data_IF_619348710249
#
_entry.id   IF_619348710249
#
_cell.length_a   1.000
_cell.length_b   1.000
_cell.length_c   1.000
_cell.angle_alpha   90.00
_cell.angle_beta   90.00
_cell.angle_gamma   90.00
#
_symmetry.space_group_name_H-M   'P 1'
#
loop_
_entity.id
_entity.type
_entity.pdbx_description
1 polymer ?
#
# COMPACT_ATOMS: atom_id res chain seq x y z
N UNK A 1 -7.33 20.88 -33.44
CA UNK A 1 -8.06 21.35 -32.35
C UNK A 1 -7.26 20.20 -31.20
N UNK A 2 -7.08 20.76 -30.47
CA UNK A 2 -6.41 20.14 -29.28
C UNK A 2 -7.41 19.74 -28.11
N UNK A 3 -7.59 18.68 -28.19
CA UNK A 3 -8.05 17.78 -27.19
C UNK A 3 -7.55 18.06 -25.73
N UNK A 4 -8.76 18.66 -24.80
CA UNK A 4 -8.80 18.52 -23.33
C UNK A 4 -8.99 17.07 -22.54
N UNK A 5 -8.03 17.24 -22.17
CA UNK A 5 -8.55 16.41 -20.74
C UNK A 5 -8.98 16.70 -19.35
N UNK A 6 -9.65 16.53 -18.59
CA UNK A 6 -9.98 17.39 -17.38
C UNK A 6 -10.10 16.59 -16.21
N UNK A 7 -9.25 16.89 -15.26
CA UNK A 7 -9.10 15.64 -13.79
C UNK A 7 -9.66 17.20 -12.84
N UNK A 8 -11.04 16.56 -12.16
CA UNK A 8 -11.33 17.01 -10.59
C UNK A 8 -10.93 15.82 -10.01
N UNK A 9 -9.57 16.24 -9.44
CA UNK A 9 -8.85 15.93 -8.35
C UNK A 9 -8.62 16.63 -7.34
N UNK A 10 -9.73 17.26 -6.37
CA UNK A 10 -9.87 17.95 -5.11
C UNK A 10 -8.44 17.56 -4.24
N UNK A 11 -8.60 16.01 -4.13
CA UNK A 11 -7.04 15.69 -3.30
C UNK A 11 -6.63 14.53 -3.82
N UNK A 12 -6.27 15.12 -5.18
CA UNK A 12 -5.20 14.15 -5.89
C UNK A 12 -5.62 12.90 -6.65
N UNK A 13 -4.74 12.19 -7.22
CA UNK A 13 -5.24 11.00 -7.73
C UNK A 13 -4.23 10.36 -7.84
N UNK A 14 -4.33 8.90 -8.28
CA UNK A 14 -2.53 7.83 -8.08
C UNK A 14 -2.74 7.78 -9.45
N UNK A 15 -1.97 7.10 -9.91
CA UNK A 15 -1.49 6.53 -11.45
C UNK A 15 -2.28 5.39 -11.84
N UNK A 16 -2.83 4.68 -11.24
CA UNK A 16 -3.57 3.09 -10.82
C UNK A 16 -5.22 3.58 -11.52
N UNK A 17 -5.36 5.13 -10.59
CA UNK A 17 -6.81 5.83 -10.83
C UNK A 17 -6.95 6.26 -11.99
N UNK A 18 -5.83 7.18 -12.39
CA UNK A 18 -5.76 7.62 -13.77
C UNK A 18 -5.92 6.66 -15.28
N UNK A 19 -4.98 5.70 -15.08
CA UNK A 19 -5.22 4.23 -15.54
C UNK A 19 -6.41 3.75 -15.87
N UNK A 20 -7.29 3.71 -14.71
CA UNK A 20 -8.66 3.62 -14.57
C UNK A 20 -9.65 4.31 -15.34
N UNK A 21 -9.96 5.09 -15.08
CA UNK A 21 -10.47 6.76 -15.92
C UNK A 21 -9.87 6.29 -17.18
N UNK A 22 -8.82 6.55 -17.95
CA UNK A 22 -8.58 6.40 -19.75
C UNK A 22 -9.15 5.14 -20.19
N UNK A 23 -9.10 3.53 -19.05
CA UNK A 23 -9.41 2.32 -19.68
C UNK A 23 -11.23 2.75 -19.79
N UNK A 24 -11.31 3.01 -18.75
CA UNK A 24 -13.33 3.80 -18.27
C UNK A 24 -13.31 4.22 -19.69
N UNK A 25 -12.72 5.50 -20.44
CA UNK A 25 -12.92 6.64 -21.04
C UNK A 25 -12.60 5.65 -22.36
N UNK A 26 -12.28 4.42 -22.67
CA UNK A 26 -11.83 3.88 -23.96
C UNK A 26 -10.68 3.68 -24.38
N UNK A 27 -9.64 3.77 -23.40
CA UNK A 27 -8.28 2.97 -23.96
C UNK A 27 -8.59 1.67 -23.78
N UNK A 28 -8.13 1.02 -24.84
CA UNK A 28 -7.69 -0.66 -25.15
C UNK A 28 -6.74 -1.12 -24.12
N UNK A 29 -7.54 -1.74 -23.13
CA UNK A 29 -6.31 -2.39 -22.59
C UNK A 29 -5.29 -3.46 -23.32
N UNK A 30 -5.51 -3.76 -24.49
CA UNK A 30 -4.74 -4.35 -25.06
C UNK A 30 -3.69 -3.62 -25.27
N UNK A 31 -3.53 -2.47 -26.41
CA UNK A 31 -2.97 -1.37 -26.34
C UNK A 31 -2.14 -0.97 -25.31
N UNK A 32 -2.27 -0.88 -23.78
CA UNK A 32 -1.56 -0.65 -22.97
C UNK A 32 -0.48 -1.54 -22.18
N UNK A 33 -1.37 -3.06 -22.07
CA UNK A 33 -0.35 -4.56 -22.17
C UNK A 33 0.72 -4.16 -22.84
N UNK A 34 0.68 -3.84 -24.60
CA UNK A 34 1.37 -4.48 -25.35
C UNK A 34 2.43 -2.99 -24.80
N UNK A 35 2.38 -1.72 -24.52
CA UNK A 35 3.31 -0.36 -24.14
C UNK A 35 4.00 -1.25 -23.29
N UNK A 36 3.21 -1.64 -22.03
CA UNK A 36 3.85 -1.79 -20.80
C UNK A 36 4.97 -3.14 -21.17
N UNK A 37 4.53 -3.87 -21.77
CA UNK A 37 5.08 -5.41 -21.89
C UNK A 37 6.71 -5.17 -23.08
N UNK A 38 6.77 -3.59 -23.50
CA UNK A 38 7.41 -3.66 -23.82
C UNK A 38 9.18 -3.28 -22.80
N UNK A 39 8.19 -2.67 -21.53
CA UNK A 39 9.76 -2.35 -20.36
C UNK A 39 10.15 -3.69 -19.96
N UNK A 40 9.57 -4.67 -20.73
CA UNK A 40 10.10 -6.44 -20.22
C UNK A 40 10.48 -6.33 -18.60
N UNK A 41 9.25 -6.29 -18.06
CA UNK A 41 9.34 -6.53 -16.70
C UNK A 41 8.92 -8.21 -16.17
N UNK A 42 9.65 -8.61 -15.69
CA UNK A 42 9.53 -10.33 -15.80
C UNK A 42 8.39 -10.57 -14.28
N UNK A 43 7.12 -11.29 -14.61
CA UNK A 43 6.75 -11.58 -14.07
C UNK A 43 5.45 -10.37 -13.84
N UNK A 44 5.48 -9.09 -14.87
CA UNK A 44 4.39 -8.06 -14.51
C UNK A 44 2.88 -8.42 -15.02
N UNK A 45 2.18 -8.61 -14.53
CA UNK A 45 0.74 -8.75 -15.39
C UNK A 45 -0.11 -7.21 -15.12
N UNK A 46 -1.37 -7.22 -15.98
CA UNK A 46 -2.06 -5.81 -15.72
C UNK A 46 -3.71 -6.34 -16.22
N UNK A 47 -4.40 -6.17 -15.37
CA UNK A 47 -5.82 -6.65 -15.45
C UNK A 47 -6.73 -5.37 -15.05
N UNK A 48 -8.49 -5.43 -15.20
CA UNK A 48 -9.11 -4.36 -15.23
C UNK A 48 -10.05 -5.23 -14.38
N UNK A 49 -10.93 -4.55 -13.50
CA UNK A 49 -12.16 -4.57 -12.79
C UNK A 49 -13.00 -3.85 -13.38
N UNK A 50 -14.39 -4.30 -13.53
CA UNK A 50 -15.62 -3.26 -13.06
C UNK A 50 -15.99 -2.97 -11.60
N UNK A 51 -15.38 -2.48 -11.37
CA UNK A 51 -16.37 -1.79 -9.64
C UNK A 51 -17.32 -1.28 -9.56
N UNK A 52 -18.18 -1.46 -8.29
CA UNK A 52 -19.15 -0.58 -7.72
C UNK A 52 -19.13 -0.10 -6.57
N UNK A 53 -18.56 0.78 -6.38
CA UNK A 53 -17.94 1.59 -4.68
C UNK A 53 -19.36 2.82 -4.40
N UNK A 54 -19.80 2.64 -3.16
CA UNK A 54 -20.72 3.52 -2.67
C UNK A 54 -21.52 4.00 -4.41
N UNK A 55 -22.26 3.06 -4.65
CA UNK A 55 -23.19 3.49 -5.65
C UNK A 55 -22.63 4.39 -7.04
N UNK A 56 -20.85 4.17 -7.43
CA UNK A 56 -20.50 4.97 -8.24
C UNK A 56 -19.89 3.67 -9.16
N UNK A 57 -19.77 3.62 -10.06
CA UNK A 57 -19.22 2.21 -11.20
C UNK A 57 -17.86 3.23 -11.69
N UNK A 58 -16.68 2.34 -11.19
CA UNK A 58 -15.97 2.78 -11.78
C UNK A 58 -14.60 1.19 -12.67
N UNK A 59 -13.88 1.72 -13.50
CA UNK A 59 -12.93 0.82 -14.11
C UNK A 59 -11.69 0.80 -12.87
N UNK A 60 -11.72 -0.76 -12.15
CA UNK A 60 -10.69 -0.37 -11.45
C UNK A 60 -9.05 -1.57 -12.02
N UNK A 61 -7.94 -0.42 -12.12
CA UNK A 61 -7.25 -1.10 -12.60
C UNK A 61 -5.97 -2.19 -11.61
N UNK A 62 -5.40 -3.18 -11.89
CA UNK A 62 -4.83 -3.81 -11.28
C UNK A 62 -3.63 -4.28 -12.00
N UNK A 63 -2.39 -4.50 -10.70
CA UNK A 63 -1.22 -4.51 -11.47
C UNK A 63 -0.79 -6.24 -10.81
N UNK A 64 -0.27 -7.06 -11.05
CA UNK A 64 0.42 -8.05 -10.68
C UNK A 64 1.58 -8.40 -10.52
N UNK A 65 2.82 -9.24 -9.90
CA UNK A 65 3.73 -9.07 -9.97
C UNK A 65 4.16 -11.16 -9.26
N UNK A 66 4.70 -11.96 -10.21
CA UNK A 66 4.85 -13.34 -10.29
C UNK A 66 2.98 -13.73 -9.19
N UNK A 67 2.08 -13.73 -9.85
CA UNK A 67 0.85 -14.14 -9.43
C UNK A 67 0.08 -13.12 -8.43
N UNK A 68 0.82 -12.33 -7.62
CA UNK A 68 0.20 -11.75 -6.65
C UNK A 68 0.07 -10.16 -6.94
N UNK A 69 -1.18 -9.70 -6.58
CA UNK A 69 -1.51 -8.28 -6.74
C UNK A 69 -0.36 -7.86 -5.84
N UNK A 70 0.30 -6.60 -6.77
CA UNK A 70 1.06 -5.71 -5.89
C UNK A 70 0.62 -4.95 -4.71
N UNK A 71 1.02 -5.45 -3.73
CA UNK A 71 -0.09 -5.12 -2.22
C UNK A 71 0.26 -3.52 -2.16
N UNK A 72 -0.93 -2.98 -2.02
CA UNK A 72 -1.54 -1.80 -2.48
C UNK A 72 -1.28 -1.28 -0.34
N UNK A 73 -0.91 -0.30 -0.21
CA UNK A 73 -0.66 0.40 1.42
C UNK A 73 -2.27 0.28 1.36
N UNK A 74 -3.44 -0.71 2.30
CA UNK A 74 -4.46 -0.13 1.70
C UNK A 74 -5.30 1.38 2.47
N UNK A 75 -5.85 2.40 1.17
CA UNK A 75 -6.20 3.05 1.43
C UNK A 75 -7.49 3.15 2.62
N UNK A 76 -7.18 3.08 3.63
CA UNK A 76 -7.71 3.03 5.13
C UNK A 76 -9.12 2.00 5.06
N UNK A 77 -9.23 1.22 5.46
CA UNK A 77 -10.37 0.07 5.95
C UNK A 77 -11.52 1.39 6.98
N UNK A 78 -12.14 1.70 6.08
CA UNK A 78 -13.61 2.22 6.23
C UNK A 78 -14.36 1.44 6.12
N UNK A 79 -14.47 -0.06 6.00
CA UNK A 79 -15.48 -1.01 7.15
C UNK A 79 -15.73 -0.46 8.40
N UNK A 80 -16.30 0.40 8.41
CA UNK A 80 -16.89 0.87 9.51
C UNK A 80 -18.17 -0.39 9.56
N UNK A 81 -18.12 -1.72 9.53
CA UNK A 81 -19.20 -2.77 10.42
C UNK A 81 -19.48 -2.86 12.07
N UNK A 82 -19.72 -1.81 12.58
CA UNK A 82 -19.88 -1.37 14.34
C UNK A 82 -21.53 -2.23 13.63
N UNK A 83 -21.18 -3.70 13.77
CA UNK A 83 -22.55 -4.58 14.39
C UNK A 83 -21.98 -5.72 15.08
N UNK A 84 -22.26 -5.57 16.65
CA UNK A 84 -22.76 -6.49 17.17
C UNK A 84 -21.77 -7.69 17.54
N UNK A 85 -20.57 -7.66 18.62
CA UNK A 85 -20.34 -8.31 19.50
C UNK A 85 -20.88 -8.45 20.41
N UNK A 86 -21.96 -9.07 20.53
CA UNK A 86 -22.16 -10.01 22.13
C UNK A 86 -21.57 -11.03 22.07
N UNK A 87 -20.87 -10.17 23.03
CA UNK A 87 -19.99 -11.54 23.63
C UNK A 87 -20.09 -11.58 24.92
N UNK A 88 -20.63 -13.20 25.02
CA UNK A 88 -21.67 -13.51 26.49
C UNK A 88 -20.06 -14.48 26.58
N UNK A 89 -19.27 -13.70 27.54
CA UNK A 89 -18.17 -14.73 28.22
C UNK A 89 -18.71 -15.43 29.59
N UNK A 90 -18.87 -17.06 28.95
CA UNK A 90 -19.42 -17.76 30.10
C UNK A 90 -17.99 -17.68 31.02
N UNK A 91 -18.12 -17.18 31.96
CA UNK A 91 -17.01 -18.01 33.20
C UNK A 91 -18.00 -19.25 33.86
N UNK A 92 -17.27 -20.00 34.06
CA UNK A 92 -17.07 -21.43 34.60
C UNK A 92 -16.08 -21.06 35.64
N UNK A 93 -17.23 -20.61 36.77
CA UNK A 93 -16.50 -20.48 37.68
C UNK A 93 -16.37 -21.66 38.58
N UNK A 94 -14.94 -22.36 38.88
CA UNK A 94 -15.08 -23.92 40.04
C UNK A 94 -14.94 -22.90 40.90
N UNK A 95 -15.89 -23.47 42.37
CA UNK A 95 -16.15 -22.60 43.27
C UNK A 95 -15.63 -23.92 44.27
N UNK A 96 -14.21 -24.05 44.88
CA UNK A 96 -14.21 -24.52 46.34
C UNK A 96 -14.69 -24.33 47.45
N UNK A 97 -15.26 -24.80 47.98
CA UNK A 97 -16.55 -24.21 49.08
C UNK A 97 -15.64 -24.02 50.27
N UNK A 98 -15.72 -23.01 51.15
CA UNK A 98 -15.39 -23.42 52.56
C UNK A 98 -16.93 -22.72 53.53
N UNK A 99 -17.77 -23.34 53.86
CA UNK A 99 -18.51 -22.78 55.19
C UNK A 99 -17.93 -22.37 56.21
N UNK A 100 -19.01 -21.50 56.66
CA UNK A 100 -19.08 -20.95 58.64
C UNK A 100 -17.94 -19.88 58.82
N UNK A 101 -19.54 -18.83 58.89
CA UNK A 101 -19.77 -18.15 60.04
C UNK A 101 -19.07 -16.58 60.62
N UNK A 102 -20.05 -15.99 60.93
CA UNK A 102 -19.86 -15.28 61.99
C UNK A 102 -19.02 -13.91 61.69
N UNK A 103 -19.87 -12.15 62.13
CA UNK A 103 -20.18 -11.37 62.54
C UNK A 103 -18.93 -10.03 62.98
N UNK A 104 -19.37 -8.73 62.25
CA UNK A 104 -19.42 -7.76 63.40
C UNK A 104 -18.10 -7.03 63.68
N UNK A 105 -18.27 -5.43 63.63
CA UNK A 105 -17.64 -4.71 63.65
C UNK A 105 -16.57 -3.40 62.99
N UNK A 106 -16.84 -2.36 63.64
CA UNK A 106 -16.71 -1.12 62.99
C UNK A 106 -14.71 -1.23 63.36
N UNK A 107 -14.10 0.25 62.27
CA UNK A 107 -12.54 0.67 62.33
C UNK A 107 -11.74 -0.23 62.88
N UNK A 108 -10.60 0.13 62.24
CA UNK A 108 -9.35 0.80 62.54
C UNK A 108 -8.31 0.54 61.59
N UNK A 109 -7.65 1.33 61.55
CA UNK A 109 -6.26 1.73 61.10
C UNK A 109 -5.19 0.53 60.54
N UNK A 110 -5.13 -0.75 60.27
CA UNK A 110 -4.09 -0.89 60.72
C UNK A 110 -3.20 -0.90 58.90
N UNK A 111 -1.84 -0.24 59.09
CA UNK A 111 -0.82 -0.40 57.65
C UNK A 111 -0.36 -2.01 57.96
N UNK A 112 -0.20 -3.08 56.67
CA UNK A 112 0.35 -4.15 56.85
C UNK A 112 1.39 -4.27 55.41
N UNK A 113 2.83 -3.81 56.19
CA UNK A 113 3.87 -4.47 54.98
C UNK A 113 3.60 -5.75 54.57
N UNK A 114 3.38 -6.19 53.58
CA UNK A 114 3.78 -7.54 53.12
C UNK A 114 4.86 -7.91 52.40
N UNK A 115 5.89 -8.05 52.74
CA UNK A 115 7.25 -8.86 51.88
C UNK A 115 6.79 -9.51 51.35
N UNK A 116 6.88 -9.37 50.21
CA UNK A 116 6.58 -10.48 48.60
C UNK A 116 7.80 -11.34 48.65
N UNK A 117 8.12 -12.03 49.32
CA UNK A 117 9.11 -13.21 49.06
C UNK A 117 9.11 -13.61 47.33
N UNK A 118 10.46 -13.34 46.80
CA UNK A 118 10.29 -13.71 45.31
C UNK A 118 9.55 -14.63 44.49
N UNK A 119 8.36 -14.57 44.00
CA UNK A 119 8.22 -15.01 42.99
C UNK A 119 8.71 -14.74 41.18
N UNK A 120 9.54 -15.08 41.16
CA UNK A 120 10.55 -15.23 39.72
C UNK A 120 9.40 -15.89 38.79
N UNK A 121 9.18 -14.50 37.84
CA UNK A 121 8.03 -14.97 36.74
C UNK A 121 9.65 -14.76 35.72
N UNK A 122 9.61 -16.41 35.52
CA UNK A 122 10.79 -16.44 34.43
C UNK A 122 9.80 -15.81 33.30
N UNK A 123 10.23 -15.35 32.54
CA UNK A 123 9.99 -14.52 31.19
C UNK A 123 10.71 -15.29 30.22
N UNK A 124 10.25 -16.72 30.07
CA UNK A 124 10.64 -17.02 28.86
C UNK A 124 10.50 -15.85 27.90
N UNK A 125 11.60 -15.15 27.86
CA UNK A 125 11.84 -14.36 26.22
C UNK A 125 11.34 -14.99 24.92
N UNK A 126 10.37 -14.53 25.44
CA UNK A 126 9.40 -15.13 23.38
C UNK A 126 10.16 -14.12 22.70
N UNK A 127 11.05 -14.63 22.05
CA UNK A 127 12.04 -13.94 21.00
C UNK A 127 11.12 -13.20 19.98
N UNK A 128 11.56 -11.43 20.01
CA UNK A 128 10.69 -10.78 19.14
C UNK A 128 10.60 -11.35 17.62
N UNK A 129 9.26 -11.47 17.55
CA UNK A 129 8.67 -11.93 16.22
C UNK A 129 9.21 -10.70 15.31
N UNK A 130 10.85 -10.99 14.82
CA UNK A 130 11.20 -10.60 13.56
C UNK A 130 10.22 -10.66 12.43
N UNK A 131 9.57 -9.86 12.06
CA UNK A 131 8.71 -10.25 10.58
C UNK A 131 9.77 -9.60 9.98
N UNK A 132 10.72 -10.59 9.52
CA UNK A 132 11.31 -10.66 8.43
C UNK A 132 10.34 -10.78 6.98
N UNK A 133 9.76 -9.25 6.77
CA UNK A 133 9.24 -8.40 5.86
C UNK A 133 9.79 -9.17 4.87
N UNK A 134 8.85 -10.05 4.05
CA UNK A 134 9.22 -10.64 2.68
C UNK A 134 10.13 -9.48 2.06
N UNK A 135 11.01 -9.66 1.24
CA UNK A 135 11.83 -9.12 0.23
C UNK A 135 10.45 -8.66 -1.06
N UNK A 136 9.64 -7.38 -0.11
CA UNK A 136 8.99 -6.80 -1.46
C UNK A 136 9.41 -5.72 -1.97
N UNK A 137 9.45 -6.25 -3.28
CA UNK A 137 9.68 -5.47 -4.81
C UNK A 137 11.32 -5.91 -4.68
N UNK A 138 11.64 -5.68 -6.27
CA UNK A 138 13.08 -6.02 -6.59
C UNK A 138 13.46 -4.33 -6.60
N UNK A 139 14.32 -3.82 -5.22
CA UNK A 139 14.70 -2.60 -5.40
C UNK A 139 15.37 -2.53 -7.09
N UNK A 140 15.01 -1.40 -7.77
CA UNK A 140 15.31 -1.09 -8.87
C UNK A 140 16.30 0.20 -8.40
N UNK A 141 17.55 0.26 -9.35
CA UNK A 141 18.22 1.70 -9.36
C UNK A 141 16.98 2.85 -10.51
N UNK A 142 17.79 4.04 -10.22
CA UNK A 142 17.41 5.28 -10.86
C UNK A 142 17.85 4.96 -12.43
N UNK A 143 19.32 4.84 -12.77
CA UNK A 143 19.63 4.17 -13.84
C UNK A 143 18.90 2.79 -14.42
N UNK A 144 18.84 1.83 -13.63
CA UNK A 144 17.99 0.86 -14.58
C UNK A 144 16.38 1.21 -15.18
N UNK A 145 15.93 1.83 -14.22
CA UNK A 145 14.50 2.04 -14.52
C UNK A 145 14.38 3.50 -15.68
N UNK A 146 15.54 4.33 -15.77
CA UNK A 146 15.83 5.29 -17.03
C UNK A 146 15.93 4.50 -18.10
N UNK A 147 16.99 3.68 -17.72
CA UNK A 147 17.36 2.32 -18.99
C UNK A 147 15.67 1.72 -19.68
N UNK A 148 14.95 1.04 -19.01
CA UNK A 148 13.59 0.53 -19.15
C UNK A 148 12.35 1.44 -20.15
N UNK A 149 12.77 2.31 -19.34
CA UNK A 149 11.36 3.73 -20.40
C UNK A 149 12.84 3.82 -21.76
N UNK A 150 13.58 4.38 -21.68
CA UNK A 150 14.37 3.81 -23.17
C UNK A 150 14.35 3.41 -23.93
N UNK A 151 14.50 1.51 -23.24
CA UNK A 151 13.98 0.67 -24.85
C UNK A 151 12.38 0.68 -24.71
N UNK A 152 11.28 1.16 -23.93
CA UNK A 152 9.78 1.11 -24.54
C UNK A 152 9.46 1.68 -25.21
N UNK A 153 8.22 0.97 -25.85
CA UNK A 153 7.68 1.42 -26.91
C UNK A 153 7.06 3.04 -26.89
N UNK A 154 7.23 3.78 -25.75
CA UNK A 154 6.65 4.89 -25.98
C UNK A 154 7.47 5.76 -26.96
N UNK A 155 6.50 7.09 -27.26
CA UNK A 155 7.07 7.87 -28.51
C UNK A 155 7.98 8.16 -27.46
N UNK A 156 9.36 9.62 -28.29
CA UNK A 156 10.18 9.58 -27.87
C UNK A 156 9.67 11.12 -26.93
N UNK A 157 8.66 12.03 -26.96
CA UNK A 157 7.97 12.57 -26.30
C UNK A 157 7.40 11.71 -25.21
N UNK A 158 6.96 10.73 -25.15
CA UNK A 158 6.24 9.75 -23.94
C UNK A 158 7.64 9.71 -22.99
N UNK A 159 8.53 9.04 -23.95
CA UNK A 159 9.66 8.27 -23.01
C UNK A 159 10.58 9.93 -22.00
N UNK A 160 10.55 10.96 -22.94
CA UNK A 160 11.34 12.59 -22.62
C UNK A 160 9.93 12.73 -20.96
N UNK A 161 9.01 12.45 -21.33
CA UNK A 161 7.79 13.22 -20.10
C UNK A 161 7.96 12.15 -19.25
N UNK A 162 8.00 10.47 -19.20
CA UNK A 162 8.20 9.40 -18.17
C UNK A 162 9.60 9.47 -17.32
N UNK A 163 10.89 9.99 -18.65
CA UNK A 163 12.07 10.46 -17.51
C UNK A 163 11.60 11.41 -16.72
N UNK A 164 11.33 12.80 -17.28
CA UNK A 164 11.22 14.04 -16.43
C UNK A 164 10.18 13.89 -15.22
N UNK A 165 9.42 12.45 -15.14
CA UNK A 165 8.43 12.51 -13.95
C UNK A 165 9.58 11.42 -12.55
N UNK A 166 9.94 10.32 -13.24
CA UNK A 166 11.06 10.03 -12.43
C UNK A 166 12.61 11.05 -11.85
N UNK A 167 12.69 11.78 -12.64
CA UNK A 167 13.77 12.59 -12.05
C UNK A 167 13.35 13.61 -11.13
N UNK A 168 11.91 14.25 -11.07
CA UNK A 168 10.95 15.17 -10.41
C UNK A 168 11.24 14.24 -8.70
N UNK A 169 10.78 12.76 -9.16
CA UNK A 169 10.94 11.87 -7.83
C UNK A 169 11.98 11.61 -7.33
N UNK A 170 12.89 11.64 -8.22
CA UNK A 170 14.27 11.15 -7.47
C UNK A 170 15.11 12.63 -6.83
N UNK A 171 14.44 13.65 -7.10
CA UNK A 171 15.23 14.56 -6.68
C UNK A 171 14.25 15.01 -5.22
N UNK A 172 12.72 14.36 -5.09
CA UNK A 172 12.16 14.70 -4.00
C UNK A 172 12.55 13.82 -2.85
N UNK A 173 12.99 12.50 -3.51
CA UNK A 173 13.41 11.16 -2.40
C UNK A 173 14.74 11.60 -1.94
N UNK A 174 15.73 12.03 -2.93
CA UNK A 174 16.92 12.97 -2.70
C UNK A 174 16.77 14.18 -1.81
N UNK A 175 15.77 14.90 -1.03
CA UNK A 175 15.63 16.37 -0.08
C UNK A 175 14.95 15.25 0.80
N UNK A 176 13.94 14.34 0.74
CA UNK A 176 13.95 14.11 1.99
C UNK A 176 14.61 13.10 2.75
N UNK A 177 15.34 12.15 2.21
CA UNK A 177 16.45 11.43 3.15
C UNK A 177 17.86 11.92 3.18
N UNK A 178 17.88 13.24 2.33
CA UNK A 178 19.32 14.38 2.79
C UNK A 178 20.49 13.32 1.94
N UNK A 179 20.12 12.79 0.74
CA UNK A 179 21.37 11.89 0.21
C UNK A 179 21.47 12.60 -1.10
N UNK A 180 22.76 12.92 -1.92
CA UNK A 180 23.18 13.33 -3.20
C UNK A 180 21.93 12.30 -3.96
N UNK A 181 21.45 12.60 -5.32
CA UNK A 181 20.70 12.30 -6.14
C UNK A 181 21.36 11.18 -6.80
N UNK A 182 22.97 10.87 -7.13
CA UNK A 182 23.04 9.68 -7.58
C UNK A 182 22.94 8.57 -6.80
N UNK A 183 22.72 9.06 -5.46
CA UNK A 183 22.80 7.51 -4.11
C UNK A 183 21.67 7.43 -3.93
N UNK A 184 20.58 8.27 -4.23
CA UNK A 184 18.97 7.58 -4.10
C UNK A 184 18.78 6.44 -4.50
N UNK A 185 18.49 5.60 -3.68
CA UNK A 185 17.53 4.56 -4.09
C UNK A 185 15.99 4.26 -3.92
N UNK A 186 15.01 4.22 -4.44
CA UNK A 186 13.65 4.46 -5.01
C UNK A 186 13.22 3.49 -4.24
N UNK A 187 12.86 2.93 -2.65
CA UNK A 187 12.63 2.04 -1.87
C UNK A 187 10.80 1.51 -2.23
N UNK A 188 10.04 2.93 -2.55
CA UNK A 188 8.66 3.14 -2.54
C UNK A 188 8.94 3.23 -3.92
N UNK A 189 9.46 4.37 -4.74
CA UNK A 189 9.07 4.36 -5.78
C UNK A 189 9.82 4.19 -6.97
N UNK A 190 10.73 2.74 -6.60
CA UNK A 190 11.57 1.98 -7.85
C UNK A 190 10.48 0.57 -7.86
N UNK A 191 9.34 0.26 -7.63
CA UNK A 191 8.48 -0.60 -7.18
C UNK A 191 7.83 -0.72 -8.22
N UNK A 192 8.17 -2.17 -9.09
CA UNK A 192 6.83 -2.28 -10.41
C UNK A 192 5.67 -1.55 -10.62
N UNK A 193 5.12 -1.01 -9.66
CA UNK A 193 3.38 -0.65 -9.78
C UNK A 193 3.99 0.95 -9.75
N UNK A 194 5.07 1.33 -9.33
CA UNK A 194 5.32 3.09 -9.85
C UNK A 194 6.17 3.00 -10.85
N UNK A 195 6.33 2.20 -12.14
CA UNK A 195 7.11 2.20 -12.82
C UNK A 195 5.74 2.09 -13.99
N UNK A 196 4.80 1.23 -13.66
CA UNK A 196 3.77 0.81 -14.03
C UNK A 196 2.64 1.94 -14.51
N UNK A 197 2.74 2.72 -13.04
CA UNK A 197 1.66 4.12 -13.58
C UNK A 197 1.82 5.17 -13.82
N UNK A 198 3.59 5.17 -14.09
CA UNK A 198 4.19 6.24 -14.76
C UNK A 198 4.21 6.38 -16.32
N UNK A 199 4.78 5.22 -16.11
CA UNK A 199 4.74 4.87 -18.12
C UNK A 199 3.21 4.38 -18.43
N UNK A 200 2.55 4.32 -17.91
CA UNK A 200 0.85 3.84 -18.14
C UNK A 200 0.53 4.62 -18.87
N UNK A 201 0.70 5.92 -17.24
CA UNK A 201 -0.34 7.37 -17.18
C UNK A 201 0.42 7.94 -18.76
N UNK A 202 1.39 7.99 -18.74
CA UNK A 202 2.27 8.75 -20.07
C UNK A 202 1.79 8.22 -21.07
N UNK A 203 1.75 6.83 -21.50
CA UNK A 203 1.02 6.59 -22.97
C UNK A 203 -0.37 6.71 -22.76
N UNK A 204 -1.22 6.22 -21.50
CA UNK A 204 -2.45 6.83 -21.81
C UNK A 204 -2.81 7.95 -22.10
N UNK A 205 -2.07 8.71 -21.82
CA UNK A 205 -2.04 10.55 -22.19
C UNK A 205 -1.97 10.68 -23.56
N UNK A 206 -0.51 10.19 -24.12
CA UNK A 206 -0.49 10.39 -25.56
C UNK A 206 -1.69 9.88 -26.39
N UNK A 207 -2.41 8.83 -26.04
CA UNK A 207 -3.40 8.32 -26.36
C UNK A 207 -4.69 9.25 -27.00
N UNK A 208 -4.89 9.33 -25.59
CA UNK A 208 -5.84 10.63 -25.19
C UNK A 208 -5.39 11.94 -26.29
N UNK A 209 -4.22 12.09 -26.75
CA UNK A 209 -4.18 13.46 -27.74
C UNK A 209 -3.78 14.56 -26.65
N UNK A 210 -3.86 14.42 -25.16
CA UNK A 210 -3.87 15.20 -23.85
C UNK A 210 -2.65 15.97 -24.16
N UNK A 211 -1.94 16.89 -24.35
CA UNK A 211 -0.79 17.98 -24.37
C UNK A 211 -0.22 18.06 -23.26
#
# INVERSE_FOLDING_TARGET
MSRVLYFDCFSGISGDMVLGALLGAGLPLQDLRAALRSLDLPGCEVATERVLRCGIAATKFRVFEDGREVDRVPADHDDRDHRGHDGHHGHEHDHHGHDEDHHGHDQDVHGHDHDHQGHRHDHSADPHHGHADPPLGAHRSVSDILKLIERSALSSEGRRRAKGLFERLVEAEASIHQVPVEKVHLHEVGATDSIIDIVGAVFALEWAGAD
#
